data_IF_945970905712
#
_entry.id   IF_945970905712
#
_cell.length_a   1.000
_cell.length_b   1.000
_cell.length_c   1.000
_cell.angle_alpha   90.00
_cell.angle_beta   90.00
_cell.angle_gamma   90.00
#
_symmetry.space_group_name_H-M   'P 1'
#
loop_
_entity.id
_entity.type
_entity.pdbx_description
1 polymer ?
#
# COMPACT_ATOMS: atom_id res chain seq x y z
N UNK A 1 6.83 -19.94 -4.38
CA UNK A 1 7.13 -19.15 -4.08
C UNK A 1 6.61 -18.29 -2.65
N UNK A 2 6.89 -18.38 -1.98
CA UNK A 2 6.51 -17.87 -0.63
C UNK A 2 6.15 -16.54 -0.61
N UNK A 3 4.45 -16.36 -0.59
CA UNK A 3 4.30 -14.65 -0.13
C UNK A 3 4.63 -13.60 1.02
N UNK A 4 5.18 -12.79 0.79
CA UNK A 4 6.15 -11.96 1.44
C UNK A 4 4.81 -10.46 1.93
N UNK A 5 4.70 -10.25 2.55
CA UNK A 5 3.99 -8.70 2.91
C UNK A 5 4.71 -7.80 2.03
N UNK A 6 5.71 -7.89 1.83
CA UNK A 6 6.95 -6.92 0.94
C UNK A 6 6.26 -7.38 -0.40
N UNK A 7 6.20 -8.64 -1.17
CA UNK A 7 5.76 -9.22 -2.60
C UNK A 7 4.57 -8.78 -2.70
N UNK A 8 3.81 -8.81 -1.80
CA UNK A 8 2.73 -8.44 -2.20
C UNK A 8 2.00 -7.40 -2.66
N UNK A 9 2.57 -6.17 -1.20
CA UNK A 9 2.48 -5.47 -1.32
C UNK A 9 3.20 -4.45 -2.56
N UNK A 10 4.47 -4.49 -3.07
CA UNK A 10 4.75 -4.15 -4.78
C UNK A 10 4.16 -4.50 -5.60
N UNK A 11 3.38 -5.51 -5.71
CA UNK A 11 1.97 -6.10 -6.33
C UNK A 11 0.91 -5.25 -6.26
N UNK A 12 0.40 -4.62 -5.20
CA UNK A 12 -0.43 -3.80 -5.21
C UNK A 12 -0.14 -2.20 -5.43
N UNK A 13 1.30 -1.81 -5.30
CA UNK A 13 1.85 -0.71 -5.98
C UNK A 13 1.62 -0.47 -7.13
N UNK A 14 2.24 -1.54 -7.96
CA UNK A 14 2.09 -1.56 -9.32
C UNK A 14 1.00 -1.71 -9.11
N UNK A 15 -0.06 -1.94 -9.02
CA UNK A 15 -1.90 -1.85 -9.92
C UNK A 15 -2.28 -0.29 -9.73
N UNK A 16 -1.98 -0.48 -8.37
CA UNK A 16 -2.65 1.31 -7.64
C UNK A 16 -1.76 2.58 -8.55
N UNK A 17 -0.49 2.44 -9.04
CA UNK A 17 -0.17 3.12 -10.06
C UNK A 17 -0.31 3.15 -11.06
N UNK A 18 -1.03 2.16 -11.95
CA UNK A 18 -1.45 1.90 -13.23
C UNK A 18 -3.06 2.77 -13.33
N UNK A 19 -4.06 2.79 -11.85
CA UNK A 19 -4.95 3.36 -11.50
C UNK A 19 -5.35 4.53 -11.18
N UNK A 20 -4.04 5.47 -10.66
CA UNK A 20 -4.17 6.79 -10.38
C UNK A 20 -3.11 7.43 -10.63
N UNK A 21 -3.12 8.85 -10.50
CA UNK A 21 -2.03 10.24 -10.94
C UNK A 21 -1.22 9.52 -10.15
N UNK A 22 0.05 9.95 -10.82
CA UNK A 22 1.32 9.61 -10.24
C UNK A 22 1.77 10.85 -9.24
N UNK A 23 1.24 12.05 -9.00
CA UNK A 23 1.29 12.49 -8.15
C UNK A 23 0.67 12.38 -6.62
N UNK A 24 -0.34 11.74 -6.85
CA UNK A 24 -1.54 10.88 -6.15
C UNK A 24 -0.87 10.26 -5.19
N UNK A 25 -0.37 8.81 -6.37
CA UNK A 25 0.84 7.43 -5.70
C UNK A 25 1.80 8.07 -4.93
N UNK A 26 2.76 8.82 -5.45
CA UNK A 26 4.46 9.71 -4.81
C UNK A 26 3.55 9.90 -3.56
N UNK A 27 2.24 10.90 -3.06
CA UNK A 27 1.62 11.11 -2.00
C UNK A 27 1.24 10.37 -1.11
N UNK A 28 0.36 9.53 -1.36
CA UNK A 28 -0.05 8.78 -0.48
C UNK A 28 0.13 7.08 -0.59
N UNK A 29 0.70 6.27 -1.54
CA UNK A 29 1.29 5.14 -1.69
C UNK A 29 2.73 5.08 -1.49
N UNK A 30 3.81 5.90 -2.15
CA UNK A 30 5.11 5.71 -2.06
C UNK A 30 6.00 5.68 -0.53
N UNK A 31 4.99 6.14 0.43
CA UNK A 31 5.55 6.05 1.86
C UNK A 31 4.88 5.03 3.03
N UNK A 32 4.10 4.91 2.13
CA UNK A 32 3.31 3.12 2.57
C UNK A 32 4.45 1.78 2.76
N UNK A 33 4.50 0.80 4.33
CA UNK A 33 5.37 0.01 4.45
C UNK A 33 4.05 -1.29 4.55
N UNK A 34 4.56 -2.10 3.91
CA UNK A 34 3.88 -4.05 4.43
C UNK A 34 4.78 -3.86 5.90
N UNK A 35 4.19 -4.58 6.88
CA UNK A 35 4.37 -4.89 7.68
C UNK A 35 4.61 -6.58 8.31
N UNK A 36 3.13 -6.91 7.76
CA UNK A 36 2.79 -8.31 8.09
C UNK A 36 1.40 -9.14 7.09
N UNK A 37 1.77 -9.92 6.40
CA UNK A 37 0.86 -10.90 5.54
C UNK A 37 0.46 -11.82 6.40
N UNK A 38 -0.76 -12.05 6.65
CA UNK A 38 -1.46 -12.96 7.52
C UNK A 38 -1.80 -13.54 6.00
N UNK A 39 -2.77 -15.04 6.62
CA UNK A 39 -3.23 -15.62 5.48
C UNK A 39 -4.19 -15.11 4.26
N UNK A 40 -4.57 -13.69 4.89
CA UNK A 40 -6.08 -12.86 4.17
C UNK A 40 -5.55 -11.74 4.33
N UNK A 41 -4.87 -10.98 4.87
CA UNK A 41 -4.86 -9.64 5.53
C UNK A 41 -3.18 -9.05 5.28
N UNK A 42 -3.28 -7.79 4.30
CA UNK A 42 -1.93 -7.17 4.71
C UNK A 42 -2.21 -6.49 5.17
N UNK A 43 -1.39 -6.23 6.32
CA UNK A 43 -0.69 -5.48 7.24
C UNK A 43 -0.13 -4.03 6.46
N UNK A 44 -0.25 -2.99 6.52
CA UNK A 44 0.56 -1.82 6.24
C UNK A 44 0.55 -0.75 6.93
N UNK A 45 1.44 -0.37 7.16
CA UNK A 45 1.96 1.02 7.93
C UNK A 45 2.22 2.12 7.21
N UNK A 46 1.03 3.33 7.68
CA UNK A 46 0.95 4.52 6.97
C UNK A 46 1.73 6.03 7.63
N UNK A 47 2.29 6.77 7.26
CA UNK A 47 3.32 8.04 8.37
C UNK A 47 2.07 8.69 9.18
N UNK A 48 0.68 8.87 8.69
CA UNK A 48 -0.18 9.77 9.28
C UNK A 48 -1.32 9.28 9.24
N UNK A 49 -2.45 9.51 10.32
CA UNK A 49 -3.82 9.27 10.21
C UNK A 49 -4.80 9.84 9.04
N UNK A 50 -4.15 10.83 8.36
CA UNK A 50 -4.42 11.42 7.65
C UNK A 50 -4.63 10.80 5.79
N UNK A 51 -3.47 9.41 5.86
CA UNK A 51 -2.98 8.52 4.80
C UNK A 51 -4.64 7.61 5.16
N UNK A 52 -4.96 7.08 6.43
CA UNK A 52 -5.75 6.73 6.49
C UNK A 52 -7.71 7.37 6.08
N UNK A 53 -7.59 8.59 6.56
CA UNK A 53 -9.26 9.33 5.97
C UNK A 53 -8.81 9.19 4.63
N UNK A 54 -7.85 9.39 4.09
CA UNK A 54 -7.57 9.74 2.04
C UNK A 54 -8.24 8.51 2.13
N UNK A 55 -7.67 7.34 2.63
CA UNK A 55 -7.69 5.68 1.73
C UNK A 55 -9.44 5.48 1.97
N UNK A 56 -10.32 5.86 2.89
CA UNK A 56 -11.08 5.54 3.08
C UNK A 56 -12.40 6.26 2.56
N UNK A 57 -11.77 7.23 1.96
CA UNK A 57 -12.67 8.51 1.00
C UNK A 57 -12.99 7.81 -0.55
#
# INVERSE_FOLDING_TARGET
>A
MTKTALSVWENCLLFIKDNIQDQAYKTWFEPIRAVELTDSALYIQVPSKFFYEWLEE
#
